data_IF_771927053378
#
_entry.id   IF_771927053378
#
_cell.length_a   1.000
_cell.length_b   1.000
_cell.length_c   1.000
_cell.angle_alpha   90.00
_cell.angle_beta   90.00
_cell.angle_gamma   90.00
#
_symmetry.space_group_name_H-M   'P 1'
#
loop_
_entity.id
_entity.type
_entity.pdbx_description
1 polymer ?
#
# COMPACT_ATOMS: atom_id res chain seq x y z
N UNK A 1 7.85 10.86 0.22
CA UNK A 1 7.37 12.12 1.55
C UNK A 1 6.26 11.12 2.07
N UNK A 2 6.41 11.47 3.68
CA UNK A 2 5.02 10.73 4.12
C UNK A 2 3.96 11.69 4.42
N UNK A 3 3.30 11.96 4.51
CA UNK A 3 1.73 12.37 4.80
C UNK A 3 0.69 11.75 4.98
N UNK A 4 0.65 11.48 6.68
CA UNK A 4 -0.47 10.52 7.39
C UNK A 4 -1.69 11.05 7.02
N UNK A 5 -1.92 13.08 7.45
CA UNK A 5 -3.41 13.60 7.04
C UNK A 5 -4.15 13.44 5.65
N UNK A 6 -3.14 12.88 4.57
CA UNK A 6 -3.76 12.57 3.49
C UNK A 6 -4.43 11.03 3.56
N UNK A 7 -4.19 10.13 4.55
CA UNK A 7 -4.50 8.80 4.16
C UNK A 7 -6.55 9.10 4.42
N UNK A 8 -6.92 8.19 3.78
CA UNK A 8 -8.48 8.60 4.19
C UNK A 8 -9.03 8.10 5.18
N UNK A 9 -9.74 8.45 6.25
CA UNK A 9 -10.42 8.30 7.59
C UNK A 9 -11.18 6.61 7.47
N UNK A 10 -11.49 6.66 6.31
CA UNK A 10 -12.38 4.68 6.64
C UNK A 10 -10.60 3.64 6.13
N UNK A 11 -9.82 4.40 6.13
CA UNK A 11 -8.50 3.19 6.50
C UNK A 11 -7.73 3.46 7.44
N UNK A 12 -7.90 4.76 8.24
CA UNK A 12 -7.68 4.95 9.67
C UNK A 12 -8.52 4.15 10.63
N UNK A 13 -9.60 4.53 10.08
CA UNK A 13 -10.80 3.69 11.58
C UNK A 13 -10.33 2.43 11.52
N UNK A 14 -9.66 1.29 11.03
CA UNK A 14 -9.67 0.00 10.66
C UNK A 14 -8.43 -0.12 11.68
N UNK A 15 -8.67 -1.34 12.45
CA UNK A 15 -7.58 -1.74 13.29
C UNK A 15 -6.89 -3.03 12.37
N UNK A 16 -5.99 -2.91 11.68
CA UNK A 16 -5.38 -3.55 10.84
C UNK A 16 -4.06 -3.02 10.03
N UNK A 17 -3.38 -2.18 10.74
CA UNK A 17 -2.02 -1.49 10.50
C UNK A 17 -0.89 -2.54 11.46
N UNK A 18 0.51 -2.13 10.63
CA UNK A 18 1.34 -2.72 11.01
C UNK A 18 2.29 -1.38 10.32
N UNK A 19 3.47 -1.52 11.31
CA UNK A 19 4.80 -1.54 10.92
C UNK A 19 5.72 -1.64 9.80
N UNK A 20 6.25 -1.00 8.65
CA UNK A 20 7.12 -1.90 8.04
C UNK A 20 8.16 -1.77 7.51
N UNK A 21 9.42 -2.88 7.97
CA UNK A 21 10.84 -2.70 7.29
C UNK A 21 10.87 -2.68 5.94
N UNK A 22 12.10 -2.08 5.06
CA UNK A 22 13.03 -2.35 3.94
C UNK A 22 13.79 -3.61 4.53
N UNK A 23 13.45 -5.04 3.97
CA UNK A 23 14.36 -5.71 3.87
C UNK A 23 15.35 -6.56 2.76
N UNK A 24 16.09 -6.98 3.12
CA UNK A 24 16.76 -7.45 1.42
C UNK A 24 16.40 -9.05 1.39
N UNK A 25 15.36 -9.62 0.51
CA UNK A 25 15.28 -11.14 0.56
C UNK A 25 15.39 -11.27 -0.73
N UNK A 26 16.49 -12.59 -0.61
CA UNK A 26 17.07 -13.08 -2.24
C UNK A 26 17.37 -12.07 -3.15
N UNK A 27 18.04 -10.77 -2.83
CA UNK A 27 17.99 -10.24 -3.57
C UNK A 27 17.26 -8.54 -3.99
N UNK A 28 16.19 -9.03 -3.52
CA UNK A 28 15.32 -7.74 -3.70
C UNK A 28 14.75 -6.68 -2.59
N UNK A 29 14.38 -5.57 -2.47
CA UNK A 29 14.80 -4.90 -1.25
C UNK A 29 12.63 -5.13 -1.07
N UNK A 30 12.54 -5.66 -0.02
CA UNK A 30 10.90 -6.19 0.20
C UNK A 30 10.24 -5.35 1.65
N UNK A 31 9.35 -4.87 1.29
CA UNK A 31 8.43 -4.29 2.61
C UNK A 31 8.12 -5.20 3.45
N UNK A 32 8.74 -5.77 4.27
CA UNK A 32 8.39 -6.83 5.49
C UNK A 32 7.31 -5.91 7.24
N UNK A 33 5.95 -6.63 6.95
CA UNK A 33 5.43 -5.65 7.73
C UNK A 33 5.92 -6.62 9.21
N UNK A 34 5.82 -5.97 10.35
CA UNK A 34 6.21 -5.50 11.85
C UNK A 34 4.76 -5.54 12.73
N UNK A 35 5.01 -6.17 13.80
CA UNK A 35 4.62 -5.70 15.17
C UNK A 35 5.28 -4.57 15.97
N UNK A 36 4.55 -3.97 16.68
CA UNK A 36 5.11 -2.70 17.73
C UNK A 36 6.16 -3.54 18.56
N UNK A 37 6.23 -4.88 18.99
CA UNK A 37 7.16 -5.28 20.15
C UNK A 37 8.46 -5.98 19.07
N UNK A 38 8.26 -5.31 17.77
CA UNK A 38 9.75 -5.84 16.92
C UNK A 38 9.60 -7.14 15.85
N UNK A 39 8.45 -8.42 16.46
CA UNK A 39 7.98 -9.53 15.72
C UNK A 39 7.62 -8.92 14.13
N UNK A 40 7.63 -9.63 13.37
CA UNK A 40 6.81 -9.95 12.14
C UNK A 40 5.64 -9.68 12.03
N UNK A 41 4.57 -9.46 11.17
CA UNK A 41 2.91 -9.31 11.25
C UNK A 41 2.92 -10.64 10.21
N UNK A 42 1.94 -11.43 10.52
CA UNK A 42 0.87 -11.98 9.68
C UNK A 42 0.25 -10.88 8.68
N UNK A 43 0.19 -11.16 7.18
CA UNK A 43 -0.96 -10.63 6.90
C UNK A 43 -2.48 -11.40 6.99
N UNK A 44 -2.33 -12.25 7.27
CA UNK A 44 -3.80 -13.03 7.89
C UNK A 44 -4.10 -13.27 9.14
N UNK A 45 -2.89 -12.43 10.01
CA UNK A 45 -3.60 -13.24 11.81
C UNK A 45 -3.81 -11.75 12.27
N UNK A 46 -5.21 -11.67 12.37
CA UNK A 46 -5.52 -10.15 12.95
C UNK A 46 -4.81 -9.88 14.15
N UNK A 47 -4.78 -11.06 15.17
CA UNK A 47 -3.61 -10.60 16.33
C UNK A 47 -2.15 -10.01 15.92
N UNK A 48 -1.65 -9.97 14.93
CA UNK A 48 -0.76 -9.26 14.66
C UNK A 48 -0.45 -7.59 14.49
N UNK A 49 -1.70 -7.23 14.38
CA UNK A 49 -2.20 -6.02 13.72
C UNK A 49 -2.37 -4.87 14.76
N UNK A 50 -2.74 -3.59 14.81
CA UNK A 50 -2.86 -2.72 15.43
C UNK A 50 -3.93 -1.28 15.17
N UNK A 51 -4.39 -0.63 15.61
CA UNK A 51 -4.54 0.44 15.60
C UNK A 51 -3.59 1.73 14.39
N UNK A 52 -4.30 2.10 13.28
CA UNK A 52 -3.65 3.63 12.67
C UNK A 52 -2.69 4.16 13.90
N UNK A 53 -3.67 4.90 14.39
CA UNK A 53 -2.12 5.84 15.62
C UNK A 53 -1.25 5.15 16.11
N UNK A 54 -1.38 4.06 16.65
CA UNK A 54 -0.41 3.03 17.07
C UNK A 54 0.69 2.77 16.40
N UNK A 55 0.45 2.28 14.77
CA UNK A 55 1.39 2.16 14.50
C UNK A 55 1.93 3.42 13.59
N UNK A 56 1.36 4.29 13.65
CA UNK A 56 1.84 5.97 13.37
C UNK A 56 3.43 6.38 14.49
N UNK A 57 2.18 6.26 15.49
CA UNK A 57 3.30 6.63 16.50
C UNK A 57 4.77 5.98 16.95
N UNK A 58 4.49 4.36 16.64
CA UNK A 58 5.58 3.75 16.29
C UNK A 58 6.57 3.73 15.41
N UNK A 59 6.21 4.42 14.11
CA UNK A 59 6.82 4.69 13.29
C UNK A 59 7.36 6.15 13.08
N UNK A 60 7.10 6.93 14.20
CA UNK A 60 7.77 8.37 14.10
C UNK A 60 8.37 8.29 15.53
N UNK A 61 8.34 7.85 17.05
CA UNK A 61 9.03 7.34 17.76
C UNK A 61 9.68 6.38 18.09
N UNK A 62 10.10 5.44 17.04
CA UNK A 62 11.11 4.52 17.57
C UNK A 62 11.38 4.35 16.36
N UNK A 63 12.34 3.99 15.86
CA UNK A 63 13.88 3.81 15.62
C UNK A 63 13.81 2.63 14.23
N UNK A 64 14.12 2.23 13.34
CA UNK A 64 14.28 1.09 12.28
C UNK A 64 12.62 0.65 11.55
N UNK A 65 11.86 1.77 11.61
CA UNK A 65 11.02 1.15 10.27
C UNK A 65 10.53 2.54 9.42
N UNK A 66 10.26 2.04 7.88
CA UNK A 66 10.51 2.58 6.60
C UNK A 66 9.15 3.23 6.17
N UNK A 67 8.01 3.08 7.56
CA UNK A 67 6.55 3.27 7.16
C UNK A 67 5.97 2.33 8.17
N UNK A 68 4.42 2.93 7.29
CA UNK A 68 2.95 2.17 7.72
C UNK A 68 2.59 1.42 6.87
N UNK A 69 2.00 0.19 7.65
CA UNK A 69 0.97 -0.43 5.96
C UNK A 69 -0.35 -1.05 6.78
N UNK A 70 -1.06 -0.75 6.07
CA UNK A 70 -2.83 -1.63 6.12
C UNK A 70 -2.56 -3.13 5.81
N UNK A 71 -3.30 -3.72 6.38
CA UNK A 71 -3.55 -5.25 5.85
C UNK A 71 -4.75 -5.51 4.92
N UNK A 72 -5.18 -5.96 4.06
CA UNK A 72 -6.73 -6.29 3.15
C UNK A 72 -7.10 -7.60 4.07
N UNK A 73 -8.29 -7.60 3.87
CA UNK A 73 -9.03 -8.04 4.04
C UNK A 73 -10.42 -8.27 3.32
N UNK A 74 -11.61 -9.49 3.00
CA UNK A 74 -12.38 -9.51 2.07
C UNK A 74 -13.56 -8.74 3.10
N UNK A 75 -13.47 -8.83 4.38
CA UNK A 75 -14.10 -8.25 5.07
C UNK A 75 -14.21 -6.41 4.90
N UNK A 76 -13.04 -5.64 4.94
CA UNK A 76 -13.08 -4.44 4.87
C UNK A 76 -13.84 -3.92 3.54
N UNK A 77 -13.21 -4.61 2.07
CA UNK A 77 -13.99 -4.38 0.99
C UNK A 77 -12.94 -3.38 0.22
N UNK A 78 -11.89 -3.14 0.77
CA UNK A 78 -10.86 -2.43 0.02
C UNK A 78 -10.00 -3.54 -1.18
N UNK A 79 -10.01 -2.77 -2.44
CA UNK A 79 -9.04 -3.23 -2.72
C UNK A 79 -7.99 -2.24 -3.47
N UNK A 80 -6.18 -2.53 -3.15
CA UNK A 80 -5.73 -2.14 -3.68
C UNK A 80 -4.82 -2.49 -5.24
N UNK A 81 -4.61 -1.26 -5.73
CA UNK A 81 -4.15 -1.84 -7.24
C UNK A 81 -2.73 -0.92 -7.55
N UNK A 82 -1.81 -1.68 -7.41
CA UNK A 82 -0.32 -1.59 -7.48
C UNK A 82 0.35 -1.02 -9.07
N UNK A 83 0.39 0.03 -9.30
CA UNK A 83 1.18 0.37 -10.55
C UNK A 83 2.56 0.65 -10.38
N UNK A 84 3.06 -0.61 -10.75
CA UNK A 84 4.94 -0.13 -10.54
C UNK A 84 5.39 0.49 -11.64
N UNK A 85 6.52 0.75 -11.83
CA UNK A 85 6.96 1.59 -12.59
C UNK A 85 6.50 2.75 -13.35
N UNK A 86 5.57 3.53 -12.75
CA UNK A 86 4.27 4.55 -13.73
C UNK A 86 4.06 5.46 -13.75
N UNK A 87 5.62 6.01 -12.87
CA UNK A 87 5.69 7.24 -13.16
C UNK A 87 7.60 7.51 -13.46
N UNK A 88 7.82 8.48 -14.04
CA UNK A 88 9.15 8.99 -14.43
C UNK A 88 9.91 9.57 -13.52
N UNK A 89 11.43 10.06 -13.27
CA UNK A 89 12.12 10.50 -12.69
C UNK A 89 11.70 11.79 -12.32
N UNK A 90 11.06 12.56 -12.83
CA UNK A 90 10.77 13.86 -13.04
C UNK A 90 9.67 14.30 -12.36
N UNK A 91 8.64 12.97 -11.68
CA UNK A 91 7.71 13.08 -11.09
C UNK A 91 6.27 12.89 -12.27
N UNK A 92 6.15 12.68 -13.63
CA UNK A 92 5.82 12.67 -14.55
C UNK A 92 4.80 11.26 -14.56
N UNK A 93 3.94 11.35 -14.77
CA UNK A 93 2.73 10.08 -14.97
C UNK A 93 3.00 9.52 -15.80
N UNK A 94 3.15 7.83 -16.18
CA UNK A 94 3.12 7.15 -17.54
C UNK A 94 1.93 7.56 -18.35
N UNK A 95 1.69 7.52 -19.62
CA UNK A 95 0.03 7.46 -19.96
C UNK A 95 -0.79 6.66 -19.84
N UNK A 96 -0.33 5.57 -19.83
CA UNK A 96 -0.90 3.54 -19.30
C UNK A 96 -1.24 4.20 -17.83
N UNK A 97 -0.59 4.76 -17.03
CA UNK A 97 -1.10 4.58 -15.61
C UNK A 97 -2.25 5.56 -15.60
N UNK A 98 -2.07 7.01 -15.69
CA UNK A 98 -3.05 7.87 -16.15
C UNK A 98 -4.28 7.23 -16.38
N UNK A 99 -4.01 6.93 -17.88
CA UNK A 99 -5.90 6.38 -18.21
C UNK A 99 -6.20 5.71 -16.55
N UNK A 100 -5.66 4.45 -16.31
CA UNK A 100 -6.02 3.73 -15.32
C UNK A 100 -6.56 4.32 -13.63
N UNK A 101 -5.83 5.37 -13.62
CA UNK A 101 -5.91 6.50 -12.39
C UNK A 101 -7.29 7.68 -12.79
N UNK A 102 -7.45 7.82 -14.07
CA UNK A 102 -8.33 9.00 -13.89
C UNK A 102 -9.81 7.88 -14.06
N UNK A 103 -9.70 6.26 -14.68
CA UNK A 103 -11.06 5.73 -14.95
C UNK A 103 -11.67 4.83 -13.50
N UNK A 104 -10.49 5.00 -12.41
CA UNK A 104 -10.90 4.43 -10.99
C UNK A 104 -11.16 5.93 -10.47
N UNK A 105 -10.88 6.99 -10.56
CA UNK A 105 -11.01 8.77 -9.81
C UNK A 105 -11.00 8.07 -8.28
N UNK A 106 -10.30 7.43 -7.57
CA UNK A 106 -10.32 7.34 -6.20
C UNK A 106 -9.22 7.48 -5.75
N UNK A 107 -8.86 7.65 -4.22
CA UNK A 107 -7.74 7.53 -3.34
C UNK A 107 -6.39 7.14 -4.28
N UNK A 108 -5.56 7.94 -4.78
CA UNK A 108 -4.39 7.96 -5.62
C UNK A 108 -3.22 8.24 -4.77
N UNK A 109 -2.22 8.11 -4.28
CA UNK A 109 -0.70 8.58 -3.66
C UNK A 109 0.46 7.82 -4.73
N UNK A 110 1.41 8.50 -4.67
CA UNK A 110 3.06 8.20 -5.25
C UNK A 110 3.28 6.90 -3.88
N UNK A 111 3.78 5.96 -4.65
CA UNK A 111 4.66 4.66 -3.32
C UNK A 111 5.79 5.12 -2.65
N UNK A 112 6.15 4.45 -1.89
CA UNK A 112 7.42 4.77 -1.36
C UNK A 112 8.69 4.99 -1.93
N UNK A 113 9.07 4.35 -3.27
CA UNK A 113 9.91 4.22 -4.47
C UNK A 113 9.91 5.54 -5.00
N UNK A 114 8.80 6.06 -5.05
CA UNK A 114 8.34 7.44 -6.00
C UNK A 114 8.55 7.37 -7.27
N UNK A 115 8.14 6.03 -7.90
CA UNK A 115 8.10 5.41 -9.03
C UNK A 115 7.07 4.59 -9.69
N UNK A 116 6.41 4.01 -8.51
CA UNK A 116 4.83 3.92 -8.74
C UNK A 116 3.89 4.78 -8.28
N UNK A 117 2.49 3.73 -8.25
CA UNK A 117 1.33 4.15 -7.82
C UNK A 117 0.49 3.36 -7.03
N UNK A 118 -0.18 3.77 -5.81
CA UNK A 118 -0.82 2.94 -5.63
C UNK A 118 -2.24 3.40 -5.45
N UNK A 119 -3.24 3.15 -5.92
CA UNK A 119 -5.30 3.39 -5.99
C UNK A 119 -5.56 2.73 -4.91
N UNK A 120 -6.36 2.80 -4.04
CA UNK A 120 -7.60 2.09 -2.99
C UNK A 120 -8.79 2.33 -3.45
N UNK A 121 -9.82 1.18 -3.84
CA UNK A 121 -10.87 1.27 -4.42
C UNK A 121 -11.91 0.55 -3.35
N UNK A 122 -12.74 0.77 -2.90
CA UNK A 122 -13.80 0.46 -2.72
C UNK A 122 -14.64 -1.03 -3.75
N UNK A 123 -14.91 -2.18 -3.68
CA UNK A 123 -15.11 -2.85 -4.69
C UNK A 123 -15.20 -4.35 -4.56
N UNK A 124 -15.70 -5.69 -5.18
CA UNK A 124 -15.03 -6.74 -5.10
C UNK A 124 -14.06 -6.84 -5.96
N UNK A 125 -12.95 -7.57 -6.47
CA UNK A 125 -12.50 -7.97 -6.96
C UNK A 125 -12.72 -9.24 -7.96
N UNK A 126 -12.56 -8.98 -9.15
CA UNK A 126 -12.64 -10.04 -10.28
C UNK A 126 -11.99 -11.11 -10.02
N UNK A 127 -12.23 -12.41 -9.64
CA UNK A 127 -11.47 -13.79 -9.72
C UNK A 127 -10.11 -13.69 -8.86
N UNK A 128 -9.56 -14.26 -8.73
CA UNK A 128 -8.47 -14.77 -8.08
C UNK A 128 -7.26 -13.90 -8.68
N UNK A 129 -7.15 -14.11 -9.66
CA UNK A 129 -5.74 -13.82 -10.66
C UNK A 129 -5.26 -12.50 -9.99
N UNK A 130 -4.02 -12.22 -9.78
CA UNK A 130 -3.69 -10.59 -9.48
C UNK A 130 -2.83 -9.70 -10.54
N UNK A 131 -2.49 -10.69 -11.61
CA UNK A 131 -1.23 -10.13 -12.72
C UNK A 131 -2.18 -10.98 -13.52
N UNK A 132 -1.30 -10.28 -14.97
CA UNK A 132 -1.31 -10.91 -16.49
C UNK A 132 -0.88 -10.89 -17.25
N UNK A 133 0.10 -11.79 -17.32
CA UNK A 133 1.30 -11.68 -18.26
C UNK A 133 0.56 -11.15 -20.01
N UNK A 134 -0.17 -11.14 -20.31
CA UNK A 134 -1.22 -10.45 -21.10
C UNK A 134 -1.18 -8.78 -20.97
N UNK A 135 -0.90 -8.45 -19.90
CA UNK A 135 -0.87 -6.45 -20.04
C UNK A 135 0.55 -6.49 -20.47
N UNK A 136 0.85 -5.61 -20.83
CA UNK A 136 2.54 -5.00 -21.13
C UNK A 136 3.09 -4.49 -19.93
N UNK A 137 1.72 -4.11 -18.88
CA UNK A 137 2.42 -2.82 -17.59
C UNK A 137 2.36 -3.70 -16.81
N UNK A 138 3.37 -3.53 -15.60
CA UNK A 138 3.23 -4.04 -14.21
C UNK A 138 2.35 -3.62 -13.31
N UNK A 139 1.18 -4.79 -13.44
CA UNK A 139 -0.15 -4.19 -12.52
C UNK A 139 -0.76 -5.15 -11.77
N UNK A 140 -0.75 -5.03 -10.47
CA UNK A 140 -1.04 -5.93 -9.24
C UNK A 140 -2.47 -5.60 -8.78
N UNK A 141 -2.54 -6.43 -8.57
CA UNK A 141 -4.29 -6.04 -7.88
C UNK A 141 -4.87 -7.14 -6.65
N UNK A 142 -4.47 -6.52 -5.50
CA UNK A 142 -4.78 -7.58 -4.23
C UNK A 142 -6.70 -7.48 -3.38
N UNK A 143 -7.34 -8.22 -2.84
CA UNK A 143 -8.31 -7.59 -2.27
C UNK A 143 -8.17 -7.87 -0.47
N UNK A 144 -6.86 -9.30 -0.46
CA UNK A 144 -6.81 -9.82 1.07
C UNK A 144 -5.58 -10.43 0.87
N UNK A 145 -4.63 -11.10 1.89
CA UNK A 145 -3.74 -11.66 1.89
C UNK A 145 -2.71 -10.84 1.76
N UNK A 146 -2.52 -9.42 1.41
CA UNK A 146 -1.15 -8.41 1.27
C UNK A 146 -1.83 -6.93 2.26
N UNK A 147 -0.51 -6.87 2.35
CA UNK A 147 -0.65 -5.70 3.13
C UNK A 147 -0.98 -4.41 1.98
N UNK A 148 -1.23 -3.34 2.19
CA UNK A 148 -0.76 -1.99 1.39
C UNK A 148 0.28 -1.55 2.37
N UNK A 149 1.14 -0.61 1.65
CA UNK A 149 2.47 0.00 2.42
C UNK A 149 2.05 1.34 2.05
N UNK A 150 1.37 2.74 3.06
CA UNK A 150 0.85 3.55 2.36
C UNK A 150 1.93 4.84 3.04
N UNK A 151 1.97 5.59 1.88
CA UNK A 151 3.14 7.01 2.12
C UNK A 151 2.22 8.45 2.19
N UNK A 152 0.52 8.36 2.06
CA UNK A 152 -0.47 9.71 2.15
C UNK A 152 0.62 10.92 0.78
N UNK A 153 0.84 10.76 0.00
CA UNK A 153 1.66 11.15 -0.89
C UNK A 153 1.25 11.38 -1.87
N UNK A 154 -0.03 12.19 -1.92
CA UNK A 154 -1.65 12.37 -2.25
C UNK A 154 -0.69 12.96 -3.94
N UNK A 155 -1.31 11.86 -4.96
CA UNK A 155 -1.63 12.82 -6.42
C UNK A 155 -2.31 12.94 -6.95
N UNK A 156 -2.30 14.77 -7.05
CA UNK A 156 -3.78 15.77 -7.78
C UNK A 156 -3.27 15.75 -8.85
N UNK A 157 -4.63 15.69 -9.88
CA UNK A 157 -4.48 15.67 -11.16
C UNK A 157 -5.32 17.35 -11.51
#
# INVERSE_FOLDING_TARGET
>A
MFSPESIPFELKALDQWCVYRLEEINGQRTKVPYQLNGQRASSTDPKTWTSFNAALAAYQDLEGYDGICVMLTVENGIVFIDLDDSMEDDGTIKPWALEIVKNFNSYTERSQSGRGLHILIRATKPGPRCRSSKYPHPIEIYSHFRQCCLTGDLVVF
#
